data_IF_103838682524
#
_entry.id   IF_103838682524
#
_cell.length_a   1.000
_cell.length_b   1.000
_cell.length_c   1.000
_cell.angle_alpha   90.00
_cell.angle_beta   90.00
_cell.angle_gamma   90.00
#
_symmetry.space_group_name_H-M   'P 1'
#
loop_
_entity.id
_entity.type
_entity.pdbx_description
1 polymer ?
#
# COMPACT_ATOMS: atom_id res chain seq x y z
N UNK A 1 31.05 -23.07 -23.71
CA UNK A 1 31.26 -21.91 -23.36
C UNK A 1 29.90 -21.32 -23.09
N UNK A 2 29.66 -19.95 -22.45
CA UNK A 2 28.33 -19.48 -22.01
C UNK A 2 27.86 -18.96 -22.95
N UNK A 3 26.07 -19.02 -22.89
CA UNK A 3 25.23 -18.53 -24.59
C UNK A 3 25.66 -16.99 -24.61
N UNK A 4 25.70 -16.21 -23.69
CA UNK A 4 25.90 -14.86 -24.18
C UNK A 4 27.38 -14.43 -23.16
N UNK A 5 28.72 -14.97 -23.76
CA UNK A 5 29.86 -14.60 -23.25
C UNK A 5 30.53 -13.55 -23.19
N UNK A 6 30.86 -12.69 -22.09
CA UNK A 6 31.45 -11.50 -22.53
C UNK A 6 32.99 -11.56 -21.70
N UNK A 7 33.75 -10.73 -22.23
CA UNK A 7 35.09 -10.29 -21.98
C UNK A 7 34.82 -9.68 -20.55
N UNK A 8 35.75 -10.46 -19.35
CA UNK A 8 35.90 -9.75 -18.11
C UNK A 8 37.92 -10.07 -18.09
N UNK A 9 38.39 -9.01 -17.74
CA UNK A 9 39.82 -9.06 -17.39
C UNK A 9 39.89 -10.23 -16.29
N UNK A 10 41.32 -10.93 -15.83
CA UNK A 10 41.53 -12.41 -15.15
C UNK A 10 41.64 -11.64 -13.82
N UNK A 11 42.02 -10.56 -13.30
CA UNK A 11 41.55 -10.30 -12.02
C UNK A 11 40.23 -10.39 -11.37
N UNK A 12 39.29 -9.36 -12.01
CA UNK A 12 38.11 -9.50 -12.18
C UNK A 12 37.11 -10.78 -12.18
N UNK A 13 37.73 -11.81 -12.82
CA UNK A 13 37.13 -13.29 -12.90
C UNK A 13 37.48 -14.00 -11.74
N UNK A 14 38.55 -13.97 -11.06
CA UNK A 14 39.20 -14.93 -9.68
C UNK A 14 38.38 -14.30 -8.69
N UNK A 15 38.25 -12.71 -9.00
CA UNK A 15 37.31 -11.91 -7.38
C UNK A 15 35.53 -12.73 -8.16
N UNK A 16 35.20 -13.00 -8.96
CA UNK A 16 33.94 -13.02 -9.17
C UNK A 16 33.92 -14.79 -8.56
N UNK A 17 34.72 -15.94 -9.34
CA UNK A 17 34.87 -16.78 -9.41
C UNK A 17 35.02 -17.25 -7.49
N UNK A 18 35.76 -17.00 -6.93
CA UNK A 18 35.82 -16.63 -5.29
C UNK A 18 35.34 -16.36 -4.99
N UNK A 19 33.82 -15.24 -4.83
CA UNK A 19 32.90 -14.62 -4.43
C UNK A 19 31.78 -16.10 -4.51
N UNK A 20 31.68 -16.39 -6.13
CA UNK A 20 30.66 -17.26 -6.25
C UNK A 20 30.78 -18.68 -4.99
N UNK A 21 31.73 -18.83 -4.58
CA UNK A 21 32.08 -20.10 -3.67
C UNK A 21 30.78 -19.75 -2.53
N UNK A 22 30.13 -18.54 -2.30
CA UNK A 22 29.58 -18.46 -1.16
C UNK A 22 28.46 -16.88 -1.78
N UNK A 23 27.95 -17.02 -2.64
CA UNK A 23 26.76 -16.39 -3.03
C UNK A 23 26.17 -15.19 -2.53
N UNK A 24 26.32 -14.23 -2.48
CA UNK A 24 25.60 -13.06 -1.61
C UNK A 24 25.49 -11.59 -2.55
N UNK A 25 24.53 -10.81 -2.16
CA UNK A 25 23.99 -10.05 -3.44
C UNK A 25 25.07 -8.76 -4.04
N UNK A 26 26.05 -8.70 -3.77
CA UNK A 26 27.21 -7.71 -3.99
C UNK A 26 28.11 -9.36 -5.39
N UNK A 27 27.88 -10.37 -5.13
CA UNK A 27 29.31 -11.30 -5.51
C UNK A 27 29.72 -11.03 -7.05
N UNK A 28 28.97 -10.08 -7.73
CA UNK A 28 28.73 -9.69 -8.89
C UNK A 28 29.48 -8.23 -9.14
N UNK A 29 29.72 -7.27 -8.32
CA UNK A 29 30.13 -5.72 -8.40
C UNK A 29 30.77 -5.40 -8.98
N UNK A 30 32.18 -6.62 -8.73
CA UNK A 30 33.30 -6.22 -9.17
C UNK A 30 33.22 -6.43 -10.72
N UNK A 31 32.56 -7.64 -11.55
CA UNK A 31 32.53 -7.32 -12.73
C UNK A 31 31.45 -6.75 -13.07
N UNK A 32 30.33 -5.97 -12.92
CA UNK A 32 29.72 -5.17 -13.19
C UNK A 32 30.20 -3.82 -13.28
N UNK A 33 31.21 -3.76 -12.30
CA UNK A 33 32.19 -2.25 -12.40
C UNK A 33 32.66 -2.52 -13.11
N UNK A 34 33.15 -3.52 -14.06
CA UNK A 34 34.39 -3.62 -15.23
C UNK A 34 33.73 -3.49 -16.51
N UNK A 35 32.45 -4.21 -16.37
CA UNK A 35 31.86 -4.14 -17.81
C UNK A 35 31.12 -2.83 -17.95
N UNK A 36 30.73 -2.07 -16.90
CA UNK A 36 30.44 -0.73 -16.82
C UNK A 36 31.34 0.37 -17.56
N UNK A 37 32.20 0.53 -16.75
CA UNK A 37 33.36 1.30 -17.39
C UNK A 37 34.02 0.71 -18.94
N UNK A 38 33.99 -0.13 -19.05
CA UNK A 38 34.11 -0.94 -20.54
C UNK A 38 33.29 0.11 -21.35
N UNK A 39 31.81 -0.30 -20.95
CA UNK A 39 30.59 0.22 -22.14
C UNK A 39 31.01 1.42 -22.25
N UNK A 40 31.22 2.29 -20.74
CA UNK A 40 31.71 3.68 -20.80
C UNK A 40 32.54 4.46 -21.40
N UNK A 41 33.86 3.61 -21.42
CA UNK A 41 34.81 4.17 -22.34
C UNK A 41 34.74 4.00 -24.11
N UNK A 42 34.19 3.30 -24.07
CA UNK A 42 33.96 3.11 -25.90
C UNK A 42 32.58 2.86 -26.41
N UNK A 43 31.45 1.83 -25.55
CA UNK A 43 30.49 1.97 -26.95
C UNK A 43 29.20 3.53 -25.52
N UNK A 44 29.54 4.17 -24.99
CA UNK A 44 28.97 4.93 -24.42
C UNK A 44 28.83 6.21 -25.86
N UNK A 45 30.24 6.83 -25.66
CA UNK A 45 30.10 7.59 -26.42
C UNK A 45 29.73 7.60 -28.25
N UNK A 46 30.24 6.21 -28.89
CA UNK A 46 29.88 5.85 -29.55
C UNK A 46 28.22 5.95 -29.77
N UNK A 47 27.66 5.36 -29.07
CA UNK A 47 25.77 5.66 -28.98
C UNK A 47 25.19 7.07 -28.39
N UNK A 48 26.07 8.11 -27.95
CA UNK A 48 25.80 9.56 -28.14
C UNK A 48 25.84 9.62 -29.53
N UNK A 49 26.70 9.35 -30.72
CA UNK A 49 26.96 9.86 -31.80
C UNK A 49 26.09 8.93 -32.84
N UNK A 50 25.71 8.07 -32.47
CA UNK A 50 24.97 7.35 -33.15
C UNK A 50 23.33 7.58 -33.75
N UNK A 51 22.66 7.27 -35.30
CA UNK A 51 21.44 7.88 -35.51
C UNK A 51 20.69 7.14 -34.70
N UNK A 52 20.74 5.92 -33.94
CA UNK A 52 19.62 5.76 -32.42
C UNK A 52 19.30 6.62 -31.35
N UNK A 53 20.30 7.24 -31.26
CA UNK A 53 19.84 7.86 -29.77
C UNK A 53 19.33 9.60 -30.36
N UNK A 54 19.90 10.10 -31.61
CA UNK A 54 19.42 10.87 -32.46
C UNK A 54 18.03 11.03 -32.45
N UNK A 55 17.65 10.06 -33.30
CA UNK A 55 16.46 9.51 -33.66
C UNK A 55 15.49 9.55 -32.17
N UNK A 56 16.07 8.95 -31.41
CA UNK A 56 15.54 8.61 -29.63
C UNK A 56 15.12 10.18 -29.25
N UNK A 57 15.99 10.91 -29.56
CA UNK A 57 15.98 12.48 -28.80
C UNK A 57 15.37 13.71 -29.96
N UNK A 58 14.95 12.98 -30.88
CA UNK A 58 13.98 13.58 -32.12
C UNK A 58 12.29 13.58 -31.71
N UNK A 59 11.91 12.09 -30.92
CA UNK A 59 10.72 11.86 -31.04
C UNK A 59 10.73 12.28 -28.95
N UNK A 60 11.81 12.79 -28.66
CA UNK A 60 11.82 13.26 -27.56
C UNK A 60 10.60 14.12 -27.42
N UNK A 61 9.69 14.03 -26.21
CA UNK A 61 8.55 15.51 -26.52
C UNK A 61 9.25 16.58 -24.99
N UNK A 62 9.46 17.88 -25.85
CA UNK A 62 9.42 18.31 -24.70
C UNK A 62 8.01 18.74 -24.07
N UNK A 63 7.96 18.91 -22.69
CA UNK A 63 6.92 19.15 -22.19
C UNK A 63 6.79 20.76 -22.01
N UNK A 64 5.79 21.01 -23.00
CA UNK A 64 5.00 22.58 -23.01
C UNK A 64 5.31 23.26 -22.00
N UNK A 65 6.12 24.16 -21.44
CA UNK A 65 6.07 24.91 -19.90
C UNK A 65 5.14 25.46 -19.79
N UNK A 66 4.55 24.45 -18.90
CA UNK A 66 3.10 25.59 -18.80
C UNK A 66 3.04 26.67 -18.42
N UNK A 67 2.19 27.74 -19.32
CA UNK A 67 2.42 28.65 -18.52
C UNK A 67 1.41 28.99 -17.60
N UNK A 68 1.65 29.08 -16.88
CA UNK A 68 0.90 29.59 -15.18
C UNK A 68 -0.15 30.73 -15.92
N UNK A 69 -0.73 30.83 -17.60
CA UNK A 69 -2.27 31.28 -17.00
C UNK A 69 -2.67 30.95 -15.62
N UNK A 70 -2.50 31.53 -14.84
CA UNK A 70 -4.00 31.59 -13.58
C UNK A 70 -5.49 31.58 -13.93
N UNK A 71 -5.73 30.84 -15.78
CA UNK A 71 -6.93 30.18 -15.70
C UNK A 71 -7.49 29.42 -14.78
N UNK A 72 -8.06 30.00 -13.83
CA UNK A 72 -8.88 29.42 -12.43
C UNK A 72 -9.53 27.67 -12.99
N UNK A 73 -8.35 27.08 -12.39
CA UNK A 73 -9.07 25.85 -12.58
C UNK A 73 -10.11 25.88 -11.44
N UNK A 74 -11.34 25.77 -11.11
CA UNK A 74 -12.26 25.34 -10.40
C UNK A 74 -12.48 24.89 -9.48
N UNK A 75 -11.73 23.66 -9.42
CA UNK A 75 -11.60 22.58 -8.44
C UNK A 75 -10.65 22.60 -7.21
N UNK A 76 -9.56 23.49 -7.34
CA UNK A 76 -8.89 23.99 -6.23
C UNK A 76 -9.21 24.77 -5.53
N UNK A 77 -10.39 24.90 -4.58
CA UNK A 77 -10.87 25.69 -3.21
C UNK A 77 -11.65 25.26 -2.62
N UNK A 78 -12.01 23.60 -2.95
CA UNK A 78 -13.08 23.28 -2.05
C UNK A 78 -12.05 22.90 -0.66
N UNK A 79 -12.96 23.29 0.24
CA UNK A 79 -12.50 23.30 1.63
C UNK A 79 -12.59 21.57 2.36
N UNK A 80 -11.92 20.93 1.71
CA UNK A 80 -11.92 19.48 2.06
C UNK A 80 -12.27 19.25 4.21
N UNK A 81 -13.28 19.27 4.34
CA UNK A 81 -13.64 19.54 5.65
C UNK A 81 -13.11 18.43 6.12
N UNK A 82 -12.06 18.31 6.91
CA UNK A 82 -11.85 16.67 7.85
C UNK A 82 -12.68 15.86 8.09
N UNK A 83 -12.01 14.28 7.41
CA UNK A 83 -13.24 14.02 7.68
C UNK A 83 -13.48 13.37 9.41
N UNK A 84 -14.50 13.24 9.92
CA UNK A 84 -14.71 12.42 11.22
C UNK A 84 -12.93 11.67 11.54
N UNK A 85 -12.77 11.85 12.32
CA UNK A 85 -11.74 10.84 12.99
C UNK A 85 -12.45 9.55 13.16
N UNK A 86 -11.39 8.63 12.73
CA UNK A 86 -11.73 7.20 12.41
C UNK A 86 -12.36 6.56 13.91
N UNK A 87 -12.26 7.05 15.18
CA UNK A 87 -12.43 6.36 16.21
C UNK A 87 -14.17 7.28 16.38
N UNK A 88 -14.19 8.33 15.65
CA UNK A 88 -15.65 8.61 16.06
C UNK A 88 -16.89 7.81 14.99
N UNK A 89 -15.76 7.63 14.39
CA UNK A 89 -17.15 6.67 13.07
C UNK A 89 -16.94 5.50 13.96
N UNK A 90 -16.28 4.91 14.72
CA UNK A 90 -16.51 3.40 14.88
C UNK A 90 -17.65 3.43 16.63
N UNK A 91 -17.44 4.71 16.88
CA UNK A 91 -18.39 4.74 18.51
C UNK A 91 -19.95 4.92 17.71
N UNK A 92 -19.58 5.58 16.27
CA UNK A 92 -21.74 5.95 15.70
C UNK A 92 -21.55 4.17 15.31
N UNK A 93 -20.88 3.62 14.75
CA UNK A 93 -21.18 2.64 14.12
C UNK A 93 -21.71 1.71 15.47
N UNK A 94 -20.88 1.78 16.39
CA UNK A 94 -21.12 0.83 18.01
C UNK A 94 -22.33 1.23 18.36
N UNK A 95 -23.09 2.38 18.33
CA UNK A 95 -24.31 3.15 18.90
C UNK A 95 -25.31 2.48 18.08
N UNK A 96 -25.13 2.65 16.56
CA UNK A 96 -25.95 2.46 15.32
C UNK A 96 -26.22 1.00 16.24
N UNK A 97 -25.29 0.11 15.73
CA UNK A 97 -26.09 -1.23 16.10
C UNK A 97 -26.46 -1.52 17.04
N UNK A 98 -26.29 -0.49 18.76
CA UNK A 98 -26.57 -0.85 19.64
C UNK A 98 -28.54 -0.26 19.58
N UNK A 99 -28.76 0.93 18.95
CA UNK A 99 -29.90 0.67 18.48
C UNK A 99 -30.75 0.27 18.24
N UNK A 100 -29.75 -0.49 16.78
CA UNK A 100 -30.71 -1.39 15.77
C UNK A 100 -31.24 -3.11 16.67
N UNK A 101 -30.36 -3.31 17.95
CA UNK A 101 -30.61 -4.45 18.45
C UNK A 101 -31.52 -3.99 19.44
N UNK A 102 -31.72 -2.91 20.06
CA UNK A 102 -32.64 -2.28 20.84
C UNK A 102 -34.23 -2.10 20.31
N UNK A 103 -34.38 -1.80 18.77
CA UNK A 103 -35.28 -1.47 18.22
C UNK A 103 -36.07 -3.18 17.50
N UNK A 104 -35.26 -4.56 17.71
CA UNK A 104 -35.68 -5.50 17.37
C UNK A 104 -36.39 -6.25 18.99
N UNK A 105 -36.65 -5.42 20.17
CA UNK A 105 -37.47 -6.07 20.85
C UNK A 105 -38.85 -5.05 21.27
N UNK A 106 -40.09 -5.49 20.34
CA UNK A 106 -41.16 -5.36 20.51
C UNK A 106 -42.03 -6.29 20.37
N UNK A 107 -42.48 -6.70 21.74
CA UNK A 107 -43.36 -7.66 22.39
C UNK A 107 -44.62 -7.63 21.44
N UNK A 108 -44.59 -8.80 20.87
CA UNK A 108 -46.49 -9.22 20.77
C UNK A 108 -47.12 -10.50 21.04
N UNK A 109 -47.44 -10.20 22.25
CA UNK A 109 -48.76 -11.51 22.89
C UNK A 109 -49.87 -10.91 22.60
N UNK A 110 -50.71 -11.81 22.18
CA UNK A 110 -52.21 -11.72 22.21
C UNK A 110 -52.59 -12.77 23.31
N UNK A 111 -53.53 -12.31 24.34
CA UNK A 111 -53.91 -12.72 25.07
C UNK A 111 -55.54 -13.31 24.19
N UNK A 112 -56.39 -14.11 25.07
CA UNK A 112 -56.83 -14.38 26.41
C UNK A 112 -57.30 -15.89 26.58
N UNK A 113 -57.38 -16.26 27.81
CA UNK A 113 -58.07 -17.16 28.50
C UNK A 113 -57.74 -17.94 29.72
N UNK A 114 -58.79 -17.60 30.70
CA UNK A 114 -59.29 -18.62 32.01
C UNK A 114 -58.06 -18.82 33.03
N UNK A 115 -58.85 -17.98 34.27
CA UNK A 115 -58.50 -18.45 35.36
C UNK A 115 -58.62 -19.67 36.59
N UNK A 116 -58.13 -20.12 37.21
CA UNK A 116 -57.77 -19.12 38.78
C UNK A 116 -57.00 -19.64 39.72
N UNK A 117 -56.32 -18.94 40.73
CA UNK A 117 -55.61 -19.16 41.83
C UNK A 117 -55.99 -20.73 42.64
N UNK A 118 -55.13 -21.24 43.81
CA UNK A 118 -55.27 -20.56 45.15
C UNK A 118 -53.56 -20.71 45.77
N UNK A 119 -53.02 -19.90 46.63
CA UNK A 119 -52.78 -19.97 48.24
C UNK A 119 -51.46 -19.81 48.30
N UNK A 120 -50.36 -19.78 49.25
CA UNK A 120 -50.50 -19.47 50.45
C UNK A 120 -48.94 -18.69 50.71
N UNK A 121 -49.46 -17.84 52.07
CA UNK A 121 -48.40 -17.49 53.30
C UNK A 121 -47.21 -16.64 52.54
N UNK A 122 -47.43 -15.45 52.95
CA UNK A 122 -46.65 -14.60 53.79
C UNK A 122 -45.53 -15.24 55.19
N UNK A 123 -44.38 -15.49 54.52
CA UNK A 123 -43.23 -15.43 55.54
C UNK A 123 -42.06 -14.65 55.88
N UNK A 124 -41.54 -13.82 56.86
CA UNK A 124 -40.82 -12.98 56.85
C UNK A 124 -39.65 -13.45 57.10
N UNK A 125 -37.90 -12.92 56.80
CA UNK A 125 -36.96 -12.90 57.70
C UNK A 125 -35.98 -13.56 56.92
N UNK A 126 -34.61 -13.02 56.58
CA UNK A 126 -34.01 -12.30 57.83
C UNK A 126 -32.85 -11.43 57.22
N UNK A 127 -32.69 -10.41 57.25
CA UNK A 127 -31.04 -9.77 57.07
C UNK A 127 -30.02 -10.48 58.26
N UNK A 128 -28.71 -10.80 57.62
CA UNK A 128 -27.39 -11.47 57.89
C UNK A 128 -27.07 -10.13 58.92
N UNK A 129 -26.14 -10.55 59.82
CA UNK A 129 -24.88 -11.31 59.68
C UNK A 129 -24.46 -12.57 60.18
#
# INVERSE_FOLDING_TARGET
>A
GARRWINIDGKTMDITVKGLRHPHRYVLDAAQTHIYMLMKKDSYARYLKSPIYKEMLAKAIEPQGTTKRSSGLPFMRRHLRSSPSPVILRQLEEEAKAREAANTVDITQPGPHTAPSPHLAVYTGTCVP
#
